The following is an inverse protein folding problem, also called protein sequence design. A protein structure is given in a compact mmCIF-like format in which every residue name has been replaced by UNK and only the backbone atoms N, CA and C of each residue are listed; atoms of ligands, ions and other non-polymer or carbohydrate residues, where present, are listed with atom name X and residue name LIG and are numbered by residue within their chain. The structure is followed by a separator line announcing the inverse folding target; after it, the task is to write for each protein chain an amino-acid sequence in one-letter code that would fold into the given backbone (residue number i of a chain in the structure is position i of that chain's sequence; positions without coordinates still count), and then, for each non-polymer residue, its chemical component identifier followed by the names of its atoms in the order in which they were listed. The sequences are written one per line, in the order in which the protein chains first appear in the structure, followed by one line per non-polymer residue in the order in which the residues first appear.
data_IF_545771522667
#
_entry.id   IF_545771522667
#
_cell.length_a   1.000
_cell.length_b   1.000
_cell.length_c   1.000
_cell.angle_alpha   90.00
_cell.angle_beta   90.00
_cell.angle_gamma   90.00
#
_symmetry.space_group_name_H-M   'P 1'
#
loop_
_entity.id
_entity.type
_entity.pdbx_description
1 polymer ?
#
# COMPACT_ATOMS: atom_id res chain seq x y z
N UNK A 1 1.04 -12.78 -15.48
CA UNK A 1 -0.35 -13.14 -16.13
C UNK A 1 0.00 -12.30 -17.49
N UNK A 2 0.38 -13.48 -18.72
CA UNK A 2 0.17 -12.81 -19.79
C UNK A 2 -0.28 -11.80 -20.53
N UNK A 3 -2.03 -11.72 -19.78
CA UNK A 3 -2.87 -10.13 -19.92
C UNK A 3 -2.67 -9.08 -19.53
N UNK A 4 -1.94 -8.99 -18.71
CA UNK A 4 -1.55 -7.62 -18.02
C UNK A 4 -0.58 -7.51 -19.20
N UNK A 5 0.31 -8.02 -19.61
CA UNK A 5 1.75 -7.73 -20.15
C UNK A 5 1.30 -7.23 -21.81
N UNK A 6 0.01 -7.85 -22.26
CA UNK A 6 -0.47 -7.65 -23.14
C UNK A 6 -1.11 -6.52 -23.70
N UNK A 7 -1.89 -5.93 -22.38
CA UNK A 7 -2.58 -5.01 -22.79
C UNK A 7 -2.19 -3.66 -22.16
N UNK A 8 -1.09 -3.75 -21.20
CA UNK A 8 -0.61 -2.76 -20.76
C UNK A 8 1.05 -2.73 -20.84
N UNK A 9 1.42 -3.25 -22.08
CA UNK A 9 3.21 -3.12 -22.20
C UNK A 9 3.85 -2.97 -21.05
N UNK A 10 3.66 -3.93 -19.92
CA UNK A 10 4.57 -4.23 -18.94
C UNK A 10 4.54 -5.86 -18.16
N UNK A 11 5.46 -6.04 -18.30
CA UNK A 11 5.56 -7.32 -17.56
C UNK A 11 4.54 -7.47 -16.23
N UNK A 12 4.06 -8.71 -16.44
CA UNK A 12 3.39 -8.78 -15.21
C UNK A 12 3.97 -9.01 -14.25
N UNK A 13 4.87 -9.18 -13.68
CA UNK A 13 5.38 -9.27 -12.42
C UNK A 13 5.84 -7.87 -11.86
N UNK A 14 6.48 -6.68 -12.61
CA UNK A 14 6.37 -5.50 -12.50
C UNK A 14 4.62 -5.07 -12.17
N UNK A 15 3.80 -5.32 -13.01
CA UNK A 15 2.52 -4.67 -13.04
C UNK A 15 1.70 -5.27 -11.29
N UNK A 16 2.51 -6.46 -11.04
CA UNK A 16 1.77 -6.87 -9.92
C UNK A 16 2.50 -5.90 -8.76
N UNK A 17 3.63 -5.54 -8.57
CA UNK A 17 4.54 -4.75 -7.95
C UNK A 17 3.79 -3.66 -7.68
N UNK A 18 3.85 -3.23 -8.97
CA UNK A 18 2.84 -1.68 -8.99
C UNK A 18 1.53 -1.74 -8.42
N UNK A 19 0.83 -2.71 -8.71
CA UNK A 19 -0.76 -2.40 -8.03
C UNK A 19 -0.46 -2.58 -6.64
N UNK A 20 0.60 -3.62 -6.15
CA UNK A 20 0.60 -3.53 -4.39
C UNK A 20 1.07 -2.42 -3.83
N UNK A 21 2.27 -1.97 -4.43
CA UNK A 21 2.39 -0.56 -4.28
C UNK A 21 1.58 0.57 -4.26
N UNK A 22 0.58 0.51 -5.43
CA UNK A 22 -0.53 1.83 -5.19
C UNK A 22 -1.24 1.47 -4.03
N UNK A 23 -1.52 0.02 -3.99
CA UNK A 23 -2.61 -0.23 -2.97
C UNK A 23 -2.73 -0.34 -1.08
N UNK A 24 -0.71 -0.14 -1.28
CA UNK A 24 -0.50 -0.22 -0.01
C UNK A 24 -0.47 1.43 0.94
N UNK A 25 -0.02 2.34 -0.70
CA UNK A 25 0.42 3.55 -0.45
C UNK A 25 -1.58 4.55 -0.71
N UNK A 26 -2.53 4.03 -0.96
CA UNK A 26 -3.83 4.08 -0.90
C UNK A 26 -4.25 3.30 0.53
N UNK A 27 -4.09 2.19 1.04
CA UNK A 27 -3.99 1.71 2.23
C UNK A 27 -3.86 2.77 3.70
N UNK A 28 -2.28 3.07 3.35
CA UNK A 28 -1.61 4.04 4.70
C UNK A 28 -2.48 4.97 4.24
N UNK A 29 -2.96 6.21 3.23
CA UNK A 29 -3.72 7.07 3.51
C UNK A 29 -5.02 6.76 4.14
N UNK A 30 -5.94 6.14 3.46
CA UNK A 30 -7.15 5.61 3.95
C UNK A 30 -7.07 5.21 5.68
N UNK A 31 -6.04 5.02 6.36
CA UNK A 31 -6.25 4.13 7.67
C UNK A 31 -5.73 5.66 8.48
N UNK A 32 -5.20 6.57 8.13
CA UNK A 32 -5.33 8.02 8.23
C UNK A 32 -6.81 8.81 8.78
N UNK A 33 -7.53 8.27 7.65
CA UNK A 33 -8.95 8.81 8.51
C UNK A 33 -9.48 7.64 9.06
N UNK A 34 -9.23 6.59 9.13
CA UNK A 34 -9.97 6.06 10.12
C UNK A 34 -9.92 5.96 11.53
N UNK A 35 -8.15 6.80 11.71
CA UNK A 35 -7.06 6.86 12.84
C UNK A 35 -8.17 8.14 13.28
N UNK A 36 -8.45 9.20 12.69
CA UNK A 36 -9.13 10.38 13.29
C UNK A 36 -10.21 9.93 13.83
N UNK A 37 -11.04 9.31 12.66
CA UNK A 37 -12.68 8.93 13.59
C UNK A 37 -12.17 8.27 14.68
N UNK A 38 -11.20 7.18 15.10
CA UNK A 38 -10.98 6.89 16.51
C UNK A 38 -11.17 7.71 17.44
N UNK A 39 -9.91 8.55 16.68
CA UNK A 39 -9.51 9.65 17.99
C UNK A 39 -10.77 10.43 18.71
N UNK A 40 -11.29 10.61 17.58
CA UNK A 40 -12.58 11.66 17.50
C UNK A 40 -13.66 10.90 18.56
N UNK A 41 -13.65 9.70 18.43
CA UNK A 41 -14.47 8.80 19.13
C UNK A 41 -13.87 8.74 20.81
N UNK A 42 -12.61 8.82 20.89
CA UNK A 42 -12.05 8.65 22.60
C UNK A 42 -11.50 7.52 22.43
N UNK A 43 -11.71 6.40 21.15
CA UNK A 43 -11.53 4.91 21.47
C UNK A 43 -9.83 4.45 21.10
N UNK A 44 -9.18 4.65 22.41
CA UNK A 44 -7.64 4.58 22.37
C UNK A 44 -7.38 3.10 21.35
N UNK A 45 -7.84 1.99 22.04
CA UNK A 45 -7.69 1.15 21.21
C UNK A 45 -7.56 0.97 20.16
N UNK A 46 -8.76 0.97 19.33
CA UNK A 46 -8.96 1.43 18.09
C UNK A 46 -7.89 2.16 17.01
N UNK A 47 -7.55 3.21 17.86
CA UNK A 47 -6.48 4.46 17.33
C UNK A 47 -4.78 3.53 16.93
N UNK A 48 -5.14 3.04 18.17
CA UNK A 48 -3.49 2.03 18.42
C UNK A 48 -3.75 1.04 17.14
N UNK A 49 -4.56 0.33 17.08
CA UNK A 49 -4.55 -0.44 16.01
C UNK A 49 -4.57 -0.18 14.09
N UNK A 50 -5.55 1.09 13.80
CA UNK A 50 -5.32 1.61 12.81
C UNK A 50 -3.80 2.46 12.66
N UNK A 51 -3.18 3.05 13.82
CA UNK A 51 -1.59 2.85 13.32
C UNK A 51 -0.93 1.88 12.99
N UNK A 52 -0.92 0.75 13.70
CA UNK A 52 -0.07 0.00 13.45
C UNK A 52 -0.36 -0.68 11.89
N UNK A 53 -2.01 -0.77 11.75
CA UNK A 53 -2.16 -1.30 10.01
C UNK A 53 -1.47 -0.61 9.27
N UNK A 54 -1.46 0.91 9.06
CA UNK A 54 -1.08 2.27 8.65
C UNK A 54 0.35 1.84 8.71
N UNK A 55 1.13 1.97 9.30
CA UNK A 55 2.80 1.11 9.44
C UNK A 55 2.97 0.15 8.68
N UNK A 56 2.10 -1.12 8.86
CA UNK A 56 2.31 -1.87 7.93
C UNK A 56 2.03 -1.58 6.73
N UNK A 57 0.99 -0.92 6.13
CA UNK A 57 0.94 -0.79 4.56
C UNK A 57 2.15 0.44 4.41
N UNK A 58 2.64 1.08 5.15
CA UNK A 58 3.98 2.40 4.98
C UNK A 58 5.13 1.12 4.54
N UNK A 59 4.67 0.03 5.13
CA UNK A 59 6.40 -0.81 5.33
C UNK A 59 6.10 -1.63 3.70
N UNK A 60 4.84 -1.88 3.38
CA UNK A 60 4.69 -2.65 2.15
C UNK A 60 4.98 -1.86 1.11
N UNK A 61 4.74 -0.46 0.96
CA UNK A 61 5.11 0.64 -0.13
C UNK A 61 6.61 0.68 -0.29
N UNK A 62 7.05 0.44 0.74
CA UNK A 62 8.26 0.97 0.94
C UNK A 62 9.70 -0.34 0.30
N UNK A 63 8.70 -1.64 0.66
CA UNK A 63 9.60 -2.86 -0.20
C UNK A 63 8.53 -2.67 -1.33
N UNK A 64 7.67 -2.48 -2.06
CA UNK A 64 7.69 -2.21 -3.07
C UNK A 64 8.15 -1.88 -4.18
N UNK A 65 9.12 -0.23 -3.54
CA UNK A 65 9.60 0.86 -4.33
C UNK A 65 10.91 0.20 -4.49
N UNK A 66 12.13 -0.42 -2.98
CA UNK A 66 12.67 -0.91 -3.55
C UNK A 66 12.51 -1.98 -4.42
N UNK A 67 11.87 -3.16 -4.71
CA UNK A 67 11.94 -4.09 -5.59
C UNK A 67 11.75 -3.17 -6.96
N UNK A 68 10.88 -2.08 -7.31
CA UNK A 68 10.47 -1.67 -8.14
C UNK A 68 12.01 -1.08 -8.86
N UNK A 69 12.53 -0.43 -7.91
CA UNK A 69 13.49 0.45 -8.55
C UNK A 69 14.76 -0.39 -8.95
N UNK A 70 14.85 -1.89 -8.41
CA UNK A 70 15.75 -3.15 -9.03
C UNK A 70 15.40 -3.34 -10.50
N UNK A 71 14.35 -3.21 -10.44
CA UNK A 71 13.88 -4.31 -11.56
C UNK A 71 13.19 -3.56 -12.75
N UNK A 72 12.71 -1.84 -12.83
CA UNK A 72 12.45 -1.16 -13.85
C UNK A 72 14.01 -0.33 -14.29
N UNK A 73 14.97 -1.38 -14.17
CA UNK A 73 16.23 -0.08 -14.63
C UNK A 73 15.99 0.21 -16.01
#
# INVERSE_FOLDING_TARGET
MAMSERTTGTRDEHYDVISVLYHALQGADTCGTYLQDAEQAGDQELAQFFREVQGTYRQLGDRSKTLLRQRLR
#
